data_IF_478981634985
#
_entry.id   IF_478981634985
#
_cell.length_a   1.000
_cell.length_b   1.000
_cell.length_c   1.000
_cell.angle_alpha   90.00
_cell.angle_beta   90.00
_cell.angle_gamma   90.00
#
_symmetry.space_group_name_H-M   'P 1'
#
loop_
_entity.id
_entity.type
_entity.pdbx_description
1 polymer ?
#
# COMPACT_ATOMS: atom_id res chain seq x y z
N UNK A 1 -0.08 27.73 7.80
CA UNK A 1 0.29 26.45 7.55
C UNK A 1 -1.10 25.56 7.96
N UNK A 2 -2.21 26.16 6.91
CA UNK A 2 -3.57 25.05 6.75
C UNK A 2 -3.54 23.98 6.98
N UNK A 3 -3.67 23.93 8.29
CA UNK A 3 -4.02 22.45 8.71
C UNK A 3 -5.66 21.97 7.84
N UNK A 4 -5.00 21.10 6.64
CA UNK A 4 -5.72 20.19 5.65
C UNK A 4 -6.50 19.19 6.65
N UNK A 5 -7.47 19.17 7.85
CA UNK A 5 -7.57 17.96 8.63
C UNK A 5 -7.67 17.05 7.30
N UNK A 6 -6.77 15.96 7.64
CA UNK A 6 -7.26 14.72 6.76
C UNK A 6 -8.42 14.55 7.06
N UNK A 7 -9.36 14.68 6.33
CA UNK A 7 -10.61 14.23 6.28
C UNK A 7 -10.23 12.59 6.33
N UNK A 8 -10.20 12.09 7.06
CA UNK A 8 -9.78 10.43 7.34
C UNK A 8 -10.78 10.12 7.61
N UNK A 9 -11.50 9.17 7.60
CA UNK A 9 -12.85 8.39 7.47
C UNK A 9 -12.88 8.05 9.13
N UNK A 10 -13.99 8.79 9.82
CA UNK A 10 -13.82 8.34 11.36
C UNK A 10 -13.68 6.90 10.99
N UNK A 11 -14.04 5.87 10.74
CA UNK A 11 -14.72 4.43 10.59
C UNK A 11 -12.92 4.02 10.17
N UNK A 12 -13.03 2.85 10.58
CA UNK A 12 -11.46 1.94 10.42
C UNK A 12 -12.58 1.29 8.71
N UNK A 13 -11.59 1.10 8.00
CA UNK A 13 -11.62 0.41 6.65
C UNK A 13 -12.12 -0.80 6.74
N UNK A 14 -11.26 -1.87 7.44
CA UNK A 14 -10.52 -3.18 7.54
C UNK A 14 -11.90 -3.50 8.88
N UNK A 15 -12.23 -3.22 10.02
CA UNK A 15 -12.72 -3.67 10.81
C UNK A 15 -14.22 -2.86 11.06
N UNK A 16 -14.05 -1.92 10.48
CA UNK A 16 -15.99 -0.73 9.96
C UNK A 16 -16.25 -0.15 11.71
N UNK A 17 -15.72 -0.36 12.65
CA UNK A 17 -15.67 0.39 13.94
C UNK A 17 -15.03 1.66 13.85
N UNK A 18 -15.38 2.90 14.74
CA UNK A 18 -15.01 3.79 14.39
C UNK A 18 -13.38 4.36 15.22
N UNK A 19 -12.40 4.87 14.69
CA UNK A 19 -11.09 4.53 14.74
C UNK A 19 -10.99 5.42 16.49
N UNK A 20 -11.47 5.64 17.10
CA UNK A 20 -11.52 6.24 18.41
C UNK A 20 -12.06 4.56 19.40
N UNK A 21 -12.72 3.84 18.96
CA UNK A 21 -13.15 2.97 19.70
C UNK A 21 -12.35 2.17 20.35
N UNK A 22 -11.13 1.52 20.18
CA UNK A 22 -10.29 0.95 20.55
C UNK A 22 -8.81 0.55 19.92
N UNK A 23 -8.31 -0.93 20.27
CA UNK A 23 -6.96 -1.13 19.66
C UNK A 23 -7.02 -1.45 17.75
N UNK A 24 -6.34 -0.90 17.23
CA UNK A 24 -6.28 -0.91 15.55
C UNK A 24 -4.55 -1.72 15.19
N UNK A 25 -4.15 -1.83 16.57
CA UNK A 25 -2.76 -2.38 16.08
C UNK A 25 -3.20 -4.00 14.90
N UNK A 26 -4.08 -4.73 14.88
CA UNK A 26 -4.31 -5.92 13.86
C UNK A 26 -4.78 -5.24 12.58
N UNK A 27 -5.71 -4.10 12.14
CA UNK A 27 -5.91 -2.87 10.95
C UNK A 27 -4.57 -2.76 10.73
N UNK A 28 -4.07 -2.43 11.78
CA UNK A 28 -2.95 -1.47 11.12
C UNK A 28 -1.83 -2.66 10.47
N UNK A 29 -1.78 -3.85 11.18
CA UNK A 29 -0.82 -5.15 10.50
C UNK A 29 -1.10 -5.47 9.02
N UNK A 30 -2.58 -5.38 8.87
CA UNK A 30 -2.89 -5.81 7.40
C UNK A 30 -3.20 -4.97 6.65
N UNK A 31 -3.44 -3.53 7.12
CA UNK A 31 -2.70 -2.30 6.21
C UNK A 31 -1.11 -2.54 5.58
N UNK A 32 -0.09 -2.43 6.88
CA UNK A 32 1.70 -3.01 5.88
C UNK A 32 1.61 -4.10 5.29
N UNK A 33 0.90 -5.36 4.99
CA UNK A 33 0.77 -6.56 4.52
C UNK A 33 0.48 -6.28 2.90
N UNK A 34 -0.93 -5.46 2.70
CA UNK A 34 -1.22 -5.48 1.69
C UNK A 34 -0.36 -4.25 1.03
N UNK A 35 -0.18 -3.14 1.64
CA UNK A 35 1.01 -2.28 0.67
C UNK A 35 2.15 -3.18 0.56
N UNK A 36 2.82 -4.15 1.82
CA UNK A 36 3.72 -4.58 1.13
C UNK A 36 3.39 -5.34 -0.24
N UNK A 37 2.67 -6.70 0.02
CA UNK A 37 2.05 -7.35 -1.59
C UNK A 37 2.45 -6.51 -2.44
N UNK A 38 1.80 -5.04 -2.56
CA UNK A 38 1.42 -3.90 -3.48
C UNK A 38 3.06 -3.53 -4.00
N UNK A 39 3.39 -3.40 -3.31
CA UNK A 39 4.92 -2.90 -3.59
C UNK A 39 6.27 -4.24 -4.66
N UNK A 40 5.73 -5.32 -3.73
CA UNK A 40 6.53 -6.65 -4.28
C UNK A 40 5.48 -6.72 -5.57
N UNK A 41 4.76 -7.10 -5.75
CA UNK A 41 4.10 -7.24 -7.31
C UNK A 41 4.49 -5.62 -8.02
N UNK A 42 4.25 -4.50 -7.38
CA UNK A 42 5.33 -3.50 -8.65
C UNK A 42 6.16 -3.93 -9.39
N UNK A 43 7.58 -4.16 -7.74
CA UNK A 43 8.88 -4.35 -8.04
C UNK A 43 9.10 -5.46 -9.09
N UNK A 44 8.36 -6.31 -9.07
CA UNK A 44 8.36 -8.06 -9.96
C UNK A 44 8.16 -7.11 -11.31
N UNK A 45 7.34 -6.54 -11.38
CA UNK A 45 6.73 -5.76 -12.66
C UNK A 45 7.92 -5.08 -13.62
N UNK A 46 8.71 -3.98 -12.63
CA UNK A 46 9.90 -3.36 -13.11
C UNK A 46 11.01 -4.38 -13.38
N UNK A 47 11.26 -4.92 -12.42
CA UNK A 47 12.52 -6.51 -13.35
C UNK A 47 12.32 -6.70 -13.91
N UNK A 48 10.55 -7.52 -14.35
CA UNK A 48 10.49 -8.47 -15.63
C UNK A 48 10.32 -6.96 -16.68
N UNK A 49 10.26 -5.89 -16.25
CA UNK A 49 10.67 -4.75 -17.89
C UNK A 49 12.03 -4.58 -17.78
N UNK A 50 12.39 -4.47 -17.16
CA UNK A 50 14.18 -4.41 -17.05
C UNK A 50 14.47 -5.65 -17.64
N UNK A 51 14.75 -6.91 -17.33
CA UNK A 51 14.83 -8.06 -18.50
C UNK A 51 14.28 -8.22 -19.64
N UNK A 52 13.17 -7.65 -19.98
CA UNK A 52 12.55 -7.76 -21.52
C UNK A 52 13.27 -6.37 -22.05
N UNK A 53 13.79 -5.38 -21.12
CA UNK A 53 14.48 -4.57 -21.78
C UNK A 53 15.95 -4.42 -22.24
N UNK A 54 16.50 -5.71 -21.76
CA UNK A 54 18.00 -5.90 -21.62
C UNK A 54 17.86 -6.73 -23.30
N UNK A 55 17.43 -7.26 -23.60
CA UNK A 55 17.00 -8.18 -24.80
C UNK A 55 16.45 -7.21 -26.26
N UNK A 56 16.29 -6.06 -26.06
CA UNK A 56 16.57 -4.83 -27.27
C UNK A 56 17.73 -4.91 -28.21
N UNK A 57 18.88 -5.25 -27.54
CA UNK A 57 20.19 -4.87 -27.74
C UNK A 57 20.45 -6.15 -28.25
N UNK A 58 20.24 -7.07 -28.54
CA UNK A 58 20.59 -8.57 -29.47
C UNK A 58 20.46 -7.79 -30.53
N UNK A 59 20.29 -7.21 -31.80
CA UNK A 59 20.46 -7.36 -33.02
C UNK A 59 21.71 -7.51 -33.65
#
# INVERSE_FOLDING_TARGET
>A
MAGHSLDLPNHCDICKKARSHGNHQRCSRIRQTRQSAYWSAYMANIEAKRAQGGRRNAR
#
